data_IF_600424729071
#
_entry.id   IF_600424729071
#
_cell.length_a   1.000
_cell.length_b   1.000
_cell.length_c   1.000
_cell.angle_alpha   90.00
_cell.angle_beta   90.00
_cell.angle_gamma   90.00
#
_symmetry.space_group_name_H-M   'P 1'
#
loop_
_entity.id
_entity.type
_entity.pdbx_description
1 polymer ?
#
# COMPACT_ATOMS: atom_id res chain seq x y z
N UNK A 1 17.88 -3.90 0.67
CA UNK A 1 17.00 -3.23 -0.03
C UNK A 1 17.11 -1.83 -0.21
N UNK A 2 17.38 -2.03 -1.50
CA UNK A 2 17.41 -0.52 -2.53
C UNK A 2 16.16 0.18 -2.74
N UNK A 3 16.26 1.28 -2.71
CA UNK A 3 15.36 2.45 -2.81
C UNK A 3 15.32 3.49 -3.59
N UNK A 4 15.03 4.03 -4.28
CA UNK A 4 15.18 5.16 -4.81
C UNK A 4 13.98 6.12 -5.17
N UNK A 5 14.04 7.15 -5.33
CA UNK A 5 13.34 8.05 -5.96
C UNK A 5 13.75 9.46 -6.55
N UNK A 6 12.27 9.80 -7.62
CA UNK A 6 12.60 10.79 -8.72
C UNK A 6 11.98 11.45 -8.59
N UNK A 7 11.63 13.20 -9.32
CA UNK A 7 10.64 13.70 -9.84
C UNK A 7 10.62 13.32 -11.40
N UNK A 8 9.43 13.59 -11.91
CA UNK A 8 9.24 13.51 -13.34
C UNK A 8 8.26 14.77 -13.81
N UNK A 9 8.77 15.85 -14.14
CA UNK A 9 7.19 16.61 -14.10
C UNK A 9 6.41 16.88 -12.42
N UNK A 10 5.35 16.36 -12.75
CA UNK A 10 4.20 16.32 -11.84
C UNK A 10 3.84 15.11 -11.30
N UNK A 11 4.62 14.14 -11.46
CA UNK A 11 5.38 12.59 -11.21
C UNK A 11 6.44 12.44 -9.88
N UNK A 12 5.82 11.53 -9.02
CA UNK A 12 6.69 11.24 -7.92
C UNK A 12 6.77 9.97 -8.49
N UNK A 13 8.12 9.14 -8.71
CA UNK A 13 8.29 7.59 -8.97
C UNK A 13 9.11 7.13 -7.88
N UNK A 14 8.43 6.33 -6.90
CA UNK A 14 9.45 5.29 -6.46
C UNK A 14 10.12 3.65 -6.97
N UNK A 15 11.26 3.37 -7.19
CA UNK A 15 11.44 2.22 -7.45
C UNK A 15 11.99 1.43 -5.97
N UNK A 16 11.91 -0.62 -6.14
CA UNK A 16 12.16 -0.37 -4.49
C UNK A 16 12.53 -2.04 -5.67
N UNK A 17 13.81 -2.33 -4.76
CA UNK A 17 14.35 -4.01 -5.19
C UNK A 17 13.99 -4.55 -3.77
N UNK A 18 12.92 -5.44 -3.86
CA UNK A 18 12.33 -6.26 -3.17
C UNK A 18 12.96 -7.62 -3.53
N UNK A 19 13.83 -8.89 -2.40
CA UNK A 19 13.75 -9.94 -2.23
C UNK A 19 12.80 -10.60 -1.54
N UNK A 20 11.72 -10.87 -2.59
CA UNK A 20 10.46 -11.55 -2.59
C UNK A 20 10.29 -12.09 -4.04
N UNK A 21 9.24 -13.18 -3.82
CA UNK A 21 8.46 -13.58 -5.25
C UNK A 21 7.70 -13.06 -5.87
N UNK A 22 7.41 -12.20 -7.11
CA UNK A 22 6.68 -11.86 -7.75
C UNK A 22 5.17 -11.92 -7.46
N UNK A 23 4.83 -13.30 -7.36
CA UNK A 23 3.09 -13.34 -6.88
C UNK A 23 2.72 -12.85 -5.44
N UNK A 24 4.32 -12.50 -4.20
CA UNK A 24 3.81 -12.66 -2.61
C UNK A 24 3.70 -10.56 -3.37
N UNK A 25 4.95 -10.49 -4.29
CA UNK A 25 4.96 -8.58 -4.71
C UNK A 25 3.17 -8.41 -4.45
N UNK A 26 2.78 -9.02 -5.60
CA UNK A 26 1.56 -9.12 -6.30
C UNK A 26 0.03 -9.42 -5.10
N UNK A 27 0.38 -10.36 -4.44
CA UNK A 27 -0.74 -10.32 -3.43
C UNK A 27 -0.79 -9.39 -2.36
N UNK A 28 0.31 -8.48 -1.98
CA UNK A 28 0.32 -7.46 -0.97
C UNK A 28 -0.32 -6.26 -1.40
N UNK A 29 -0.41 -5.96 -3.02
CA UNK A 29 -1.20 -4.93 -3.64
C UNK A 29 -2.52 -5.64 -3.81
N UNK A 30 -2.84 -6.82 -3.86
CA UNK A 30 -4.13 -7.12 -4.42
C UNK A 30 -5.12 -8.02 -3.19
N UNK A 31 -4.94 -8.02 -2.04
CA UNK A 31 -5.27 -8.71 -1.20
C UNK A 31 -5.79 -7.66 0.36
N UNK A 32 -7.16 -7.37 0.38
CA UNK A 32 -7.57 -6.66 1.79
C UNK A 32 -6.91 -6.69 2.99
N UNK A 33 -6.67 -8.26 3.04
CA UNK A 33 -5.17 -8.40 4.73
C UNK A 33 -3.96 -7.88 4.38
N UNK A 34 -3.27 -7.61 3.12
CA UNK A 34 -1.84 -6.62 2.68
C UNK A 34 -1.75 -5.73 2.49
N UNK A 35 -3.27 -5.24 1.62
CA UNK A 35 -3.26 -3.60 1.74
C UNK A 35 -3.59 -2.82 3.09
N UNK A 36 -3.92 -3.30 3.76
CA UNK A 36 -4.45 -3.23 5.35
C UNK A 36 -2.77 -2.87 6.51
N UNK A 37 -2.18 -4.08 5.85
CA UNK A 37 -1.26 -4.14 7.20
C UNK A 37 0.38 -3.39 6.36
N UNK A 38 0.13 -2.52 4.80
CA UNK A 38 1.17 -2.02 3.96
C UNK A 38 0.65 -0.43 4.05
N UNK A 39 -0.46 -0.04 3.77
CA UNK A 39 -0.73 1.22 3.13
C UNK A 39 -0.82 2.32 4.17
N UNK A 40 -0.68 1.99 5.87
CA UNK A 40 -1.01 2.97 6.75
C UNK A 40 0.58 3.55 7.01
N UNK A 41 1.64 2.63 6.50
CA UNK A 41 2.91 2.59 6.92
C UNK A 41 2.82 2.87 8.68
N UNK A 42 4.09 3.95 8.79
CA UNK A 42 4.09 4.55 10.45
C UNK A 42 3.10 5.76 10.88
N UNK A 43 2.18 6.15 9.72
CA UNK A 43 1.54 7.26 10.46
C UNK A 43 0.36 6.84 10.84
N UNK A 44 -0.24 5.88 9.91
CA UNK A 44 -1.88 5.45 10.04
C UNK A 44 -2.46 3.87 9.90
N UNK A 45 -3.07 3.56 10.84
CA UNK A 45 -3.45 1.71 10.57
C UNK A 45 -4.42 2.15 9.67
N UNK A 46 -4.67 1.26 9.06
CA UNK A 46 -5.71 0.86 8.18
C UNK A 46 -6.62 -0.67 9.21
N UNK A 47 -8.09 -0.43 9.34
CA UNK A 47 -8.75 -1.21 9.39
C UNK A 47 -8.67 -2.44 8.28
N UNK A 48 -8.57 -3.73 8.90
CA UNK A 48 -8.70 -4.91 7.40
C UNK A 48 -10.17 -5.24 7.12
N UNK A 49 -11.14 -4.84 7.85
CA UNK A 49 -12.92 -4.66 7.69
C UNK A 49 -12.82 -3.57 6.74
N UNK A 50 -11.93 -2.15 6.79
CA UNK A 50 -12.57 -1.03 6.10
C UNK A 50 -11.62 -1.43 4.67
N UNK A 51 -11.30 -2.48 4.21
CA UNK A 51 -10.38 -2.37 2.67
C UNK A 51 -11.52 -3.17 1.71
N UNK A 52 -11.92 -2.58 0.41
CA UNK A 52 -12.65 -3.18 -0.24
C UNK A 52 -11.81 -3.09 -1.39
N UNK A 53 -12.13 -3.96 -2.26
CA UNK A 53 -11.13 -3.62 -3.50
C UNK A 53 -11.63 -5.12 -4.24
N UNK A 54 -12.06 -4.05 -6.10
CA UNK A 54 -12.88 -4.64 -6.99
C UNK A 54 -11.92 -4.99 -8.19
N UNK A 55 -10.71 -5.99 -8.00
CA UNK A 55 -9.77 -5.99 -8.96
C UNK A 55 -10.17 -6.45 -10.23
N UNK A 56 -10.83 -5.20 -11.04
CA UNK A 56 -10.95 -5.23 -12.64
C UNK A 56 -11.14 -3.93 -13.12
N UNK A 57 -10.68 -3.97 -14.35
CA UNK A 57 -11.08 -2.31 -14.55
C UNK A 57 -12.29 -1.53 -14.77
N UNK A 58 -12.23 -0.81 -13.93
CA UNK A 58 -13.66 0.17 -13.58
C UNK A 58 -13.80 -0.64 -12.09
N UNK A 59 -13.49 -1.42 -11.80
CA UNK A 59 -13.61 -1.82 -9.84
C UNK A 59 -13.25 -0.75 -9.01
N UNK A 60 -14.00 -0.94 -7.77
CA UNK A 60 -13.41 0.14 -6.79
C UNK A 60 -12.26 0.14 -5.61
N UNK A 61 -11.46 0.54 -5.16
CA UNK A 61 -10.36 0.48 -4.49
C UNK A 61 -11.11 1.41 -3.22
N UNK A 62 -11.37 0.76 -1.85
CA UNK A 62 -11.83 1.95 -1.01
C UNK A 62 -10.96 1.25 0.22
N UNK A 63 -10.17 2.18 1.25
CA UNK A 63 -10.13 2.02 2.42
C UNK A 63 -9.77 2.99 3.41
N UNK A 64 -9.89 3.09 4.52
CA UNK A 64 -9.90 4.17 5.30
C UNK A 64 -8.63 4.09 6.40
N UNK A 65 -8.04 5.10 6.37
CA UNK A 65 -7.23 5.50 7.40
C UNK A 65 -7.45 6.02 8.32
N UNK A 66 -6.71 5.43 9.65
CA UNK A 66 -7.15 6.08 10.74
C UNK A 66 -5.61 6.73 11.32
N UNK A 67 -5.67 8.10 11.72
CA UNK A 67 -4.19 8.43 12.44
C UNK A 67 -4.01 7.84 13.47
N UNK A 68 -2.44 6.88 13.59
CA UNK A 68 -2.16 6.36 14.22
C UNK A 68 -1.84 7.18 15.72
N UNK A 69 -1.98 6.72 16.84
CA UNK A 69 -1.92 7.04 18.12
C UNK A 69 -0.33 7.30 18.17
N UNK A 70 -0.02 8.87 18.53
CA UNK A 70 1.57 9.01 18.93
C UNK A 70 1.87 8.72 20.20
N UNK A 71 3.01 8.13 19.91
CA UNK A 71 3.17 7.14 21.05
C UNK A 71 3.92 8.48 21.72
N UNK A 72 3.80 9.17 22.39
CA UNK A 72 4.77 9.74 23.73
C UNK A 72 6.25 8.84 23.41
#
# INVERSE_FOLDING_TARGET
>A
MTSWSRLDGAELIATRHLDADIALVWEAFTTPAHLAAFWGGRHAAVPADSVSVDLRVGGRFELRTVGGRRRE
#
